data_IF_845910416878
#
_entry.id   IF_845910416878
#
_cell.length_a   1.000
_cell.length_b   1.000
_cell.length_c   1.000
_cell.angle_alpha   90.00
_cell.angle_beta   90.00
_cell.angle_gamma   90.00
#
_symmetry.space_group_name_H-M   'P 1'
#
loop_
_entity.id
_entity.type
_entity.pdbx_description
1 polymer ?
#
# COMPACT_ATOMS: atom_id res chain seq x y z
N UNK A 1 -13.78 -0.88 -17.22
CA UNK A 1 -14.97 -0.42 -16.77
C UNK A 1 -15.54 -1.29 -15.58
N UNK A 2 -16.01 -0.87 -14.31
CA UNK A 2 -16.67 -1.46 -13.15
C UNK A 2 -18.02 -0.54 -12.84
N UNK A 3 -18.66 -1.98 -12.86
CA UNK A 3 -20.70 -1.44 -12.56
C UNK A 3 -20.91 -2.21 -11.38
N UNK A 4 -19.82 -3.11 -10.87
CA UNK A 4 -20.23 -3.88 -9.45
C UNK A 4 -19.06 -3.91 -9.05
N UNK A 5 -19.68 -4.37 -7.48
CA UNK A 5 -17.72 -5.32 -6.77
C UNK A 5 -18.58 -6.16 -5.73
N UNK A 6 -18.07 -7.04 -5.90
CA UNK A 6 -18.33 -8.34 -4.72
C UNK A 6 -19.36 -8.96 -5.32
N UNK A 7 -20.23 -8.74 -6.54
CA UNK A 7 -21.80 -9.63 -7.06
C UNK A 7 -22.44 -8.29 -7.24
N UNK A 8 -22.48 -7.32 -6.50
CA UNK A 8 -23.75 -6.04 -6.14
C UNK A 8 -23.24 -5.10 -6.84
N UNK A 9 -23.89 -4.63 -7.18
CA UNK A 9 -24.08 -2.91 -8.37
C UNK A 9 -23.30 -1.98 -7.13
N UNK A 10 -22.17 -0.99 -7.96
CA UNK A 10 -21.57 0.10 -7.12
C UNK A 10 -22.63 0.94 -6.97
N UNK A 11 -22.16 1.16 -5.46
CA UNK A 11 -23.24 2.77 -4.61
C UNK A 11 -22.92 3.53 -5.33
N UNK A 12 -23.50 4.64 -4.86
CA UNK A 12 -22.96 6.20 -5.72
C UNK A 12 -22.02 6.53 -5.50
N UNK A 13 -21.71 6.41 -3.76
CA UNK A 13 -20.18 6.96 -3.20
C UNK A 13 -19.00 6.61 -3.86
N UNK A 14 -19.30 5.08 -4.56
CA UNK A 14 -18.23 4.54 -5.35
C UNK A 14 -18.41 4.56 -6.72
N UNK A 15 -19.64 5.29 -7.10
CA UNK A 15 -19.36 5.55 -9.00
C UNK A 15 -20.55 4.95 -9.54
N UNK A 16 -21.73 4.43 -8.65
CA UNK A 16 -22.97 3.80 -9.77
C UNK A 16 -23.40 5.47 -10.67
N UNK A 17 -23.76 4.91 -11.89
CA UNK A 17 -23.55 3.26 -12.29
C UNK A 17 -22.56 2.80 -13.26
N UNK A 18 -21.52 3.77 -13.45
CA UNK A 18 -20.13 3.03 -13.85
C UNK A 18 -19.07 4.17 -13.46
N UNK A 19 -18.04 3.18 -13.37
CA UNK A 19 -16.68 3.90 -13.07
C UNK A 19 -15.85 3.41 -13.68
N UNK A 20 -14.40 3.89 -14.29
CA UNK A 20 -13.23 3.31 -15.01
C UNK A 20 -12.90 3.28 -13.34
N UNK A 21 -11.77 1.99 -13.67
CA UNK A 21 -10.98 1.36 -12.80
C UNK A 21 -9.07 0.96 -13.45
N UNK A 22 -8.39 1.38 -13.43
CA UNK A 22 -7.47 1.35 -14.15
C UNK A 22 -6.07 0.90 -12.97
N UNK A 23 -5.57 -0.38 -13.18
CA UNK A 23 -4.46 -0.75 -12.31
C UNK A 23 -3.53 -0.54 -12.69
N UNK A 24 -2.45 -0.08 -11.74
CA UNK A 24 -1.30 0.22 -11.24
C UNK A 24 -1.38 2.00 -12.01
N UNK A 25 -2.70 2.69 -11.46
CA UNK A 25 -2.94 4.36 -11.30
C UNK A 25 -3.38 4.33 -10.00
N UNK A 26 -2.76 5.97 -9.46
CA UNK A 26 -3.95 6.36 -8.49
C UNK A 26 -5.12 6.91 -9.05
N UNK A 27 -6.07 6.81 -8.15
CA UNK A 27 -7.17 7.16 -7.62
C UNK A 27 -7.33 8.43 -8.64
N UNK A 28 -7.13 9.40 -8.76
CA UNK A 28 -7.14 10.55 -10.22
C UNK A 28 -6.92 10.38 -11.36
N UNK A 29 -6.39 8.96 -11.76
CA UNK A 29 -7.00 8.75 -13.13
C UNK A 29 -8.25 7.88 -13.35
N UNK A 30 -8.92 7.52 -12.22
CA UNK A 30 -10.12 6.23 -12.21
C UNK A 30 -11.65 7.32 -11.93
N UNK A 31 -11.88 7.90 -12.89
CA UNK A 31 -13.12 8.88 -12.78
C UNK A 31 -14.33 7.98 -12.39
N UNK A 32 -14.93 8.21 -11.56
CA UNK A 32 -16.30 7.67 -10.97
C UNK A 32 -17.34 8.84 -12.13
N UNK A 33 -18.95 7.81 -11.82
CA UNK A 33 -20.25 8.45 -12.57
C UNK A 33 -19.84 8.66 -14.17
N UNK A 34 -19.26 7.52 -14.42
CA UNK A 34 -18.40 7.60 -15.85
C UNK A 34 -20.26 8.35 -17.00
N UNK A 35 -19.85 9.27 -17.20
CA UNK A 35 -21.38 9.50 -18.85
C UNK A 35 -20.56 9.24 -19.94
N UNK A 36 -19.80 9.65 -20.62
CA UNK A 36 -18.92 9.68 -21.43
C UNK A 36 -17.36 9.36 -21.64
N UNK A 37 -17.14 8.77 -22.95
CA UNK A 37 -15.76 8.35 -23.50
C UNK A 37 -15.28 9.00 -24.33
N UNK A 38 -14.69 9.51 -25.08
CA UNK A 38 -14.05 10.75 -26.05
C UNK A 38 -12.70 9.84 -26.24
N UNK A 39 -12.48 9.44 -27.71
CA UNK A 39 -11.08 9.31 -28.05
C UNK A 39 -10.70 10.76 -28.66
N UNK A 40 -9.35 11.49 -28.66
CA UNK A 40 -8.96 12.48 -29.15
C UNK A 40 -7.83 11.80 -29.51
N UNK A 41 -7.23 12.87 -30.52
CA UNK A 41 -6.18 12.94 -31.18
C UNK A 41 -4.78 13.61 -30.73
N UNK A 42 -4.79 14.58 -29.61
CA UNK A 42 -4.23 15.57 -29.10
C UNK A 42 -4.48 15.20 -27.57
N UNK A 43 -3.33 15.22 -27.33
CA UNK A 43 -3.78 15.28 -25.48
C UNK A 43 -3.56 16.22 -24.76
N UNK A 44 -4.78 16.08 -23.92
CA UNK A 44 -5.42 17.42 -23.05
C UNK A 44 -5.05 16.59 -21.57
N UNK A 45 -4.95 18.20 -20.90
CA UNK A 45 -4.53 17.54 -19.40
C UNK A 45 -5.93 18.04 -18.58
N UNK A 46 -6.22 16.77 -17.77
CA UNK A 46 -7.41 16.73 -17.19
C UNK A 46 -7.14 17.31 -16.10
N UNK A 47 -8.56 17.58 -15.34
CA UNK A 47 -9.02 18.15 -14.37
C UNK A 47 -7.79 18.10 -12.97
N UNK A 48 -7.06 16.93 -12.52
CA UNK A 48 -6.10 17.15 -11.46
C UNK A 48 -4.95 17.60 -12.42
N UNK A 49 -4.53 17.12 -13.41
CA UNK A 49 -3.14 17.40 -13.71
C UNK A 49 -3.06 19.10 -14.02
N UNK A 50 -4.08 19.98 -14.69
CA UNK A 50 -4.63 21.23 -14.64
C UNK A 50 -4.25 22.07 -12.92
N UNK A 51 -4.17 21.03 -12.08
CA UNK A 51 -3.56 21.42 -10.08
C UNK A 51 -2.30 20.80 -9.95
N UNK A 52 -1.84 20.63 -10.64
CA UNK A 52 -0.31 20.07 -10.47
C UNK A 52 -0.12 18.68 -10.34
N UNK A 53 -1.24 18.00 -10.53
CA UNK A 53 -0.51 16.78 -10.00
C UNK A 53 -0.17 15.69 -11.23
N UNK A 54 0.41 15.05 -11.61
CA UNK A 54 1.06 14.29 -12.20
C UNK A 54 0.58 13.64 -13.04
N UNK A 55 1.32 13.58 -14.58
CA UNK A 55 0.45 13.25 -15.72
C UNK A 55 0.33 11.87 -16.00
N UNK A 56 1.14 11.31 -15.45
CA UNK A 56 1.09 9.46 -15.23
C UNK A 56 0.43 8.79 -14.11
N UNK A 57 0.62 9.30 -13.04
CA UNK A 57 0.45 8.81 -11.80
C UNK A 57 0.07 7.26 -11.39
N UNK A 58 1.51 6.98 -11.89
CA UNK A 58 1.87 5.32 -11.78
C UNK A 58 1.84 5.26 -10.31
N UNK A 59 1.58 4.28 -9.55
CA UNK A 59 1.59 3.55 -7.97
C UNK A 59 2.91 3.73 -8.06
N UNK A 60 3.80 4.36 -7.13
CA UNK A 60 4.67 4.00 -6.31
C UNK A 60 4.84 2.60 -5.47
N UNK A 61 5.95 2.24 -5.86
CA UNK A 61 6.18 1.47 -4.33
C UNK A 61 5.45 1.61 -2.92
N UNK A 62 4.88 1.31 -2.08
CA UNK A 62 4.65 1.05 -0.55
C UNK A 62 4.08 0.29 -0.14
N UNK A 63 4.27 0.14 1.64
CA UNK A 63 4.07 -0.60 1.94
C UNK A 63 3.87 -0.12 3.64
N UNK A 64 3.20 -1.04 4.51
CA UNK A 64 2.28 0.03 5.45
C UNK A 64 2.38 -1.22 6.64
N UNK A 65 2.56 -1.16 7.84
CA UNK A 65 1.96 -1.95 8.89
C UNK A 65 0.81 -1.48 9.60
N UNK A 66 -0.40 -2.36 8.93
CA UNK A 66 -1.57 -2.02 9.33
C UNK A 66 -1.57 -2.35 11.08
N UNK A 67 -1.33 -3.72 11.00
CA UNK A 67 -1.61 -4.46 12.60
C UNK A 67 0.00 -4.89 13.28
N UNK A 68 -0.23 -4.48 14.68
CA UNK A 68 0.34 -5.08 15.87
C UNK A 68 0.09 -5.78 16.81
N UNK A 69 -0.02 -6.75 16.89
CA UNK A 69 -0.94 -7.90 17.66
C UNK A 69 -0.22 -7.98 18.51
N UNK A 70 -0.78 -6.33 19.95
CA UNK A 70 -0.52 -6.06 21.01
C UNK A 70 -1.29 -6.19 21.72
N UNK A 71 -2.71 -6.05 21.92
CA UNK A 71 -3.66 -7.07 22.16
C UNK A 71 -4.09 -8.09 22.95
N UNK A 72 -3.08 -9.54 22.54
CA UNK A 72 -3.07 -11.03 22.86
C UNK A 72 -1.94 -10.97 23.84
N UNK A 73 -2.38 -10.68 24.94
CA UNK A 73 -1.66 -12.03 26.43
C UNK A 73 -0.46 -11.20 26.64
N UNK A 74 -0.46 -9.85 26.96
CA UNK A 74 1.11 -9.18 27.10
C UNK A 74 1.18 -9.55 28.53
N UNK A 75 0.22 -9.94 29.35
CA UNK A 75 0.38 -10.28 31.09
C UNK A 75 0.91 -11.49 31.07
N UNK A 76 1.15 -12.59 30.06
CA UNK A 76 1.63 -13.56 30.35
C UNK A 76 3.02 -14.23 28.75
N UNK A 77 3.55 -12.66 28.45
CA UNK A 77 4.45 -12.36 26.65
C UNK A 77 5.77 -12.80 27.82
N UNK A 78 6.45 -13.67 27.39
CA UNK A 78 8.07 -13.61 27.56
C UNK A 78 9.28 -13.90 26.42
N UNK A 79 10.12 -13.90 26.83
CA UNK A 79 11.27 -13.97 25.92
C UNK A 79 11.10 -14.91 24.18
N UNK A 80 9.94 -16.27 24.42
CA UNK A 80 9.91 -16.77 23.75
C UNK A 80 8.28 -16.40 22.63
N UNK A 81 7.99 -15.34 23.47
CA UNK A 81 6.24 -14.72 23.07
C UNK A 81 7.09 -14.04 20.88
N UNK A 82 6.15 -14.39 20.17
CA UNK A 82 6.28 -13.56 19.06
C UNK A 82 4.99 -12.80 18.76
N UNK A 83 4.75 -11.51 18.30
CA UNK A 83 4.13 -10.45 18.40
C UNK A 83 3.87 -10.56 16.36
N UNK A 84 2.73 -10.82 16.34
CA UNK A 84 2.03 -10.86 14.68
C UNK A 84 2.44 -9.42 14.19
N UNK A 85 3.18 -9.06 13.67
CA UNK A 85 2.89 -7.93 13.21
C UNK A 85 2.68 -8.03 11.16
N UNK A 86 1.77 -7.31 11.12
CA UNK A 86 0.89 -7.60 9.74
C UNK A 86 0.58 -6.24 8.82
N UNK A 87 0.70 -6.16 7.01
CA UNK A 87 0.32 -5.29 6.69
C UNK A 87 0.50 -5.18 4.77
N UNK A 88 0.43 -4.24 4.37
CA UNK A 88 0.19 -4.74 2.79
C UNK A 88 1.31 -3.91 2.51
N UNK A 89 1.78 -4.13 0.90
CA UNK A 89 2.63 -3.97 0.29
C UNK A 89 1.98 -3.80 -1.32
N UNK A 90 2.21 -3.15 -1.82
CA UNK A 90 2.01 -2.41 -3.82
C UNK A 90 3.27 -1.77 -4.54
N UNK A 91 3.54 -2.51 -5.28
CA UNK A 91 4.33 -1.36 -6.32
C UNK A 91 3.76 -1.96 -8.18
N UNK A 92 2.64 -1.55 -7.75
CA UNK A 92 1.60 -1.83 -9.44
C UNK A 92 1.83 -3.13 -9.89
N UNK A 93 2.05 -2.91 -11.64
CA UNK A 93 2.27 -4.22 -11.99
C UNK A 93 3.87 -4.47 -11.87
N UNK A 94 4.75 -3.99 -11.71
CA UNK A 94 5.63 -4.16 -11.04
C UNK A 94 5.89 -5.51 -10.26
N UNK A 95 4.83 -5.89 -8.80
CA UNK A 95 4.69 -6.66 -8.22
C UNK A 95 5.59 -6.37 -6.72
N UNK A 96 5.73 -7.46 -6.02
CA UNK A 96 6.43 -7.42 -4.68
C UNK A 96 7.39 -8.55 -4.79
N UNK A 97 8.62 -8.20 -4.43
CA UNK A 97 9.52 -9.43 -4.47
C UNK A 97 9.80 -9.74 -2.84
N UNK A 98 9.90 -8.54 -2.25
CA UNK A 98 10.46 -8.56 -0.84
C UNK A 98 9.70 -7.47 0.43
N UNK A 99 9.37 -8.31 1.69
CA UNK A 99 9.17 -6.80 2.27
C UNK A 99 10.46 -7.38 3.67
N UNK A 100 10.67 -6.40 4.37
CA UNK A 100 11.46 -6.42 5.54
C UNK A 100 10.50 -5.38 6.29
N UNK A 101 10.93 -5.74 7.89
CA UNK A 101 10.86 -4.94 9.05
C UNK A 101 12.26 -4.79 9.69
N UNK A 102 12.09 -3.37 10.59
CA UNK A 102 12.71 -3.83 11.71
C UNK A 102 12.82 -2.62 12.85
N UNK A 103 13.11 -2.74 14.05
CA UNK A 103 13.00 -2.87 15.42
C UNK A 103 13.44 -1.83 15.44
N UNK A 104 13.42 -0.34 15.95
CA UNK A 104 14.68 0.35 16.89
C UNK A 104 15.76 0.94 16.28
N UNK A 105 15.48 0.99 14.59
CA UNK A 105 16.72 1.50 13.94
C UNK A 105 17.77 0.42 13.65
N UNK A 106 17.73 -1.17 14.23
CA UNK A 106 18.00 -2.08 14.02
C UNK A 106 18.10 -2.73 12.52
N UNK A 107 18.56 -4.30 12.36
CA UNK A 107 18.33 -4.77 11.31
C UNK A 107 17.39 -4.87 10.43
N UNK A 108 17.34 -5.18 8.79
CA UNK A 108 16.69 -5.57 8.34
C UNK A 108 16.48 -7.18 8.54
N UNK A 109 14.84 -7.42 8.82
CA UNK A 109 14.73 -8.59 8.26
C UNK A 109 13.18 -8.85 7.97
N UNK A 110 13.67 -9.97 6.91
CA UNK A 110 12.60 -10.50 5.69
C UNK A 110 11.27 -11.01 6.79
N UNK A 111 10.28 -10.27 6.19
CA UNK A 111 8.79 -10.54 6.42
C UNK A 111 8.04 -11.36 5.46
N UNK A 112 7.42 -12.67 5.61
CA UNK A 112 6.55 -13.54 4.95
C UNK A 112 5.43 -12.92 4.20
N UNK A 113 5.24 -13.31 3.05
CA UNK A 113 4.47 -13.08 1.99
C UNK A 113 3.71 -14.13 1.95
N UNK A 114 2.35 -13.30 1.31
CA UNK A 114 0.91 -14.50 1.24
C UNK A 114 0.90 -14.32 -0.47
N UNK A 115 1.21 -15.21 -1.11
CA UNK A 115 0.66 -15.28 -2.21
C UNK A 115 -0.40 -14.46 -2.72
N UNK A 116 -0.13 -13.75 -3.54
CA UNK A 116 -0.97 -12.67 -4.02
C UNK A 116 -2.42 -12.96 -4.94
N UNK A 117 -3.43 -12.38 -5.03
CA UNK A 117 -4.60 -13.33 -6.12
C UNK A 117 -4.24 -12.56 -7.37
N UNK A 118 -3.48 -11.68 -7.72
CA UNK A 118 -2.95 -10.96 -8.81
C UNK A 118 -1.62 -10.08 -9.15
N UNK A 119 -1.05 -10.26 -10.01
CA UNK A 119 0.25 -9.41 -10.33
C UNK A 119 -0.18 -8.09 -9.87
N UNK A 120 -1.63 -7.62 -9.91
CA UNK A 120 -1.56 -6.53 -10.06
C UNK A 120 -2.95 -6.17 -8.50
N UNK A 121 -2.45 -7.31 -7.44
CA UNK A 121 -3.03 -6.90 -6.30
C UNK A 121 -2.19 -6.86 -5.39
N UNK A 122 -2.84 -5.93 -3.82
CA UNK A 122 -1.32 -5.37 -2.78
C UNK A 122 -1.21 -6.78 -1.87
N UNK A 123 0.15 -7.24 -1.49
CA UNK A 123 0.48 -8.30 -1.08
C UNK A 123 0.69 -8.09 0.43
N UNK A 124 -0.28 -8.80 1.06
CA UNK A 124 -0.19 -9.10 2.30
C UNK A 124 0.94 -9.83 3.08
N UNK A 125 1.73 -9.27 3.89
CA UNK A 125 2.82 -9.88 4.52
C UNK A 125 2.49 -9.39 6.00
N UNK A 126 3.40 -10.74 6.97
CA UNK A 126 3.23 -11.00 7.96
C UNK A 126 4.95 -10.76 8.59
N UNK A 127 5.00 -10.47 9.72
CA UNK A 127 6.50 -10.47 10.64
C UNK A 127 6.64 -11.11 11.80
N UNK A 128 6.33 -12.18 12.50
CA UNK A 128 7.07 -12.30 13.95
C UNK A 128 7.84 -11.92 14.74
N UNK A 129 7.78 -10.60 14.92
CA UNK A 129 8.52 -9.94 15.91
C UNK A 129 8.59 -10.52 17.42
N UNK A 130 10.04 -11.12 17.75
CA UNK A 130 10.17 -11.57 19.32
C UNK A 130 9.49 -10.54 20.02
N UNK A 131 9.12 -10.74 21.25
CA UNK A 131 8.63 -9.93 22.09
C UNK A 131 9.55 -8.92 23.34
N UNK A 132 9.23 -7.86 23.26
CA UNK A 132 10.22 -6.67 24.33
C UNK A 132 9.23 -6.13 24.96
N UNK A 133 9.48 -5.59 25.99
CA UNK A 133 8.86 -4.71 26.62
C UNK A 133 9.09 -3.62 26.60
N UNK A 134 8.54 -2.16 26.57
CA UNK A 134 9.01 -1.31 26.18
C UNK A 134 8.14 -0.20 24.96
N UNK A 135 8.85 0.56 24.94
CA UNK A 135 8.35 1.22 23.66
C UNK A 135 9.63 1.10 22.63
N UNK A 136 8.48 0.74 21.64
CA UNK A 136 9.69 0.53 19.98
C UNK A 136 8.61 1.18 19.13
N UNK A 137 9.56 1.22 17.98
CA UNK A 137 9.36 1.83 16.56
C UNK A 137 9.38 0.75 15.81
N UNK A 138 8.78 0.04 14.79
CA UNK A 138 8.50 -0.84 13.79
C UNK A 138 8.03 0.24 12.36
N UNK A 139 9.73 -0.28 11.78
CA UNK A 139 9.71 0.42 10.46
C UNK A 139 9.68 -0.84 9.28
N UNK A 140 9.02 -0.71 7.91
CA UNK A 140 8.66 -1.52 7.04
C UNK A 140 9.14 -0.73 5.53
N UNK A 141 9.74 -1.57 4.97
CA UNK A 141 10.38 -1.25 3.38
C UNK A 141 9.88 -2.79 2.60
N UNK A 142 9.56 -2.43 1.51
CA UNK A 142 9.70 -3.30 0.41
C UNK A 142 10.45 -3.30 -0.99
N UNK A 143 10.37 -3.88 -1.47
CA UNK A 143 11.54 -4.65 -2.93
C UNK A 143 10.27 -4.85 -3.93
N UNK A 144 10.03 -3.98 -4.87
CA UNK A 144 9.27 -4.63 -6.19
C UNK A 144 10.15 -6.05 -7.11
N UNK A 145 9.60 -6.80 -7.88
CA UNK A 145 10.00 -7.89 -8.77
C UNK A 145 11.41 -7.59 -9.74
N UNK A 146 11.63 -6.10 -9.78
CA UNK A 146 12.77 -5.94 -10.05
C UNK A 146 14.05 -5.79 -9.15
N UNK A 147 13.68 -5.84 -8.31
CA UNK A 147 14.50 -5.75 -6.66
C UNK A 147 14.95 -4.36 -6.42
N UNK A 148 14.19 -3.01 -6.98
CA UNK A 148 13.56 -1.98 -6.88
C UNK A 148 13.59 -1.79 -5.07
N UNK A 149 14.21 -1.09 -4.66
CA UNK A 149 13.40 -0.47 -3.21
C UNK A 149 12.73 0.68 -3.37
N UNK A 150 11.92 0.30 -2.56
CA UNK A 150 10.81 1.39 -2.11
C UNK A 150 11.72 2.80 -2.21
N UNK A 151 11.00 4.05 -2.41
CA UNK A 151 11.85 5.26 -1.78
C UNK A 151 12.25 5.64 -0.28
N UNK A 152 12.88 5.59 0.29
CA UNK A 152 12.94 5.98 1.72
C UNK A 152 12.88 7.26 1.93
N UNK A 153 13.32 8.42 0.98
CA UNK A 153 13.25 9.80 1.44
C UNK A 153 10.98 9.77 1.60
N UNK A 154 10.64 10.49 2.56
CA UNK A 154 9.46 10.52 2.78
C UNK A 154 9.29 12.14 1.55
N UNK A 155 7.70 11.92 1.22
CA UNK A 155 7.26 12.49 0.20
C UNK A 155 5.21 12.90 0.28
N UNK A 156 5.14 14.05 0.13
CA UNK A 156 3.93 14.55 0.14
C UNK A 156 2.78 13.28 -1.31
N UNK A 157 1.69 13.33 -1.09
CA UNK A 157 0.76 13.06 -1.75
C UNK A 157 0.94 13.92 -3.58
N UNK A 158 1.15 14.70 -3.11
CA UNK A 158 1.13 15.81 -4.34
C UNK A 158 2.67 15.92 -4.30
N UNK A 159 2.99 15.95 -5.88
CA UNK A 159 2.08 16.02 -7.15
C UNK A 159 1.83 14.57 -7.80
N UNK A 160 3.22 13.64 -7.09
CA UNK A 160 3.37 12.45 -8.11
C UNK A 160 2.86 10.93 -6.58
N UNK A 161 2.06 11.41 -5.64
CA UNK A 161 2.10 10.38 -4.54
C UNK A 161 2.89 10.24 -3.39
N UNK A 162 2.53 9.60 -2.37
CA UNK A 162 3.33 9.78 -1.06
C UNK A 162 4.84 8.96 -1.57
N UNK A 163 5.73 8.96 -0.58
CA UNK A 163 6.59 7.93 -0.35
C UNK A 163 7.17 8.32 1.07
N UNK A 164 8.37 7.60 1.24
CA UNK A 164 9.20 7.11 2.28
C UNK A 164 8.80 5.56 2.89
N UNK A 165 9.48 5.01 4.16
CA UNK A 165 9.25 3.62 4.64
C UNK A 165 8.05 4.68 5.92
N UNK A 166 7.14 3.25 6.02
CA UNK A 166 5.91 3.63 6.90
C UNK A 166 6.90 3.17 8.43
N UNK A 167 6.51 3.99 9.19
CA UNK A 167 7.22 3.41 10.39
C UNK A 167 5.86 3.45 11.39
N UNK A 168 5.75 3.13 12.95
CA UNK A 168 4.48 2.75 14.22
C UNK A 168 5.04 2.70 15.33
N UNK A 169 4.75 3.36 16.16
CA UNK A 169 5.20 3.41 17.78
C UNK A 169 4.11 2.49 18.23
N UNK A 170 4.79 1.09 19.03
CA UNK A 170 4.03 0.56 19.88
C UNK A 170 4.43 0.17 21.73
N UNK A 171 3.95 0.33 22.20
CA UNK A 171 3.98 0.06 23.60
C UNK A 171 3.90 -1.16 24.08
N UNK A 172 4.61 -2.20 24.80
CA UNK A 172 4.78 -3.83 24.97
C UNK A 172 4.74 -3.68 26.53
#
# INVERSE_FOLDING_TARGET
LAYEWDGLPLTTKHGFPLRTYIPDLYGMKQPKWLQSIEAMDQWEPGYWVKRGWDRTARMKATSVIDTVSVDMMLSQADASTLIPVGGIAHAGARGISRVEVRTDGGPWREARLREPLSGLTWVIWRYDWPFQPGQHTLSVRCYDRRGTLQTPDPAPPHPSGAAGFHSKSVML
#
